data_IF_472249756869
#
_entry.id   IF_472249756869
#
_cell.length_a   1.000
_cell.length_b   1.000
_cell.length_c   1.000
_cell.angle_alpha   90.00
_cell.angle_beta   90.00
_cell.angle_gamma   90.00
#
_symmetry.space_group_name_H-M   'P 1'
#
loop_
_entity.id
_entity.type
_entity.pdbx_description
1 polymer ?
#
# COMPACT_ATOMS: atom_id res chain seq x y z
N UNK A 1 9.83 -9.33 5.65
CA UNK A 1 8.94 -7.80 5.08
C UNK A 1 7.54 -7.86 5.86
N UNK A 2 7.05 -6.42 6.30
CA UNK A 2 5.85 -6.09 6.68
C UNK A 2 5.01 -5.67 5.75
N UNK A 3 3.39 -6.32 5.74
CA UNK A 3 2.67 -5.34 4.69
C UNK A 3 1.87 -4.72 6.10
N UNK A 4 1.44 -3.40 5.75
CA UNK A 4 0.82 -2.58 6.82
C UNK A 4 0.09 -1.69 5.92
N UNK A 5 -1.06 -1.57 6.47
CA UNK A 5 -2.10 -0.32 6.47
C UNK A 5 -1.18 1.33 5.74
N UNK A 6 -1.94 1.94 5.40
CA UNK A 6 -1.29 2.88 4.76
C UNK A 6 -1.10 4.01 5.78
N UNK A 7 -2.20 4.15 6.70
CA UNK A 7 -1.44 5.26 7.61
C UNK A 7 0.29 4.66 8.29
N UNK A 8 -0.14 3.29 8.77
CA UNK A 8 1.10 3.06 9.76
C UNK A 8 2.43 2.82 8.86
N UNK A 9 1.96 2.61 7.37
CA UNK A 9 3.32 2.85 6.49
C UNK A 9 3.92 4.27 6.50
N UNK A 10 3.05 5.36 6.43
CA UNK A 10 3.43 6.85 6.37
C UNK A 10 3.90 7.07 7.45
N UNK A 11 4.06 6.44 8.60
CA UNK A 11 4.41 6.86 9.99
C UNK A 11 5.81 6.14 10.12
N UNK A 12 5.56 4.59 9.94
CA UNK A 12 6.83 3.81 9.91
C UNK A 12 7.91 4.70 9.10
N UNK A 13 7.80 4.72 7.63
CA UNK A 13 8.17 5.67 6.34
C UNK A 13 9.45 7.27 7.26
N UNK A 14 8.17 7.55 8.04
CA UNK A 14 8.81 9.00 9.11
C UNK A 14 9.69 8.72 9.57
N UNK A 15 9.62 7.43 10.46
CA UNK A 15 10.80 7.04 11.36
C UNK A 15 11.80 6.47 10.59
N UNK A 16 11.85 6.02 9.41
CA UNK A 16 13.22 5.78 8.38
C UNK A 16 13.71 7.07 8.31
N UNK A 17 13.26 7.50 7.11
CA UNK A 17 14.17 8.69 6.68
C UNK A 17 13.81 10.01 7.99
N UNK A 18 13.37 9.90 9.08
CA UNK A 18 13.94 11.16 10.29
C UNK A 18 15.50 10.98 10.64
N UNK A 19 15.48 12.13 11.56
CA UNK A 19 16.88 12.22 11.96
C UNK A 19 17.48 11.44 12.69
N UNK A 20 18.66 10.87 12.31
CA UNK A 20 18.84 9.49 13.43
C UNK A 20 19.97 9.80 14.18
N UNK A 21 20.01 10.49 15.45
CA UNK A 21 20.55 10.84 16.64
C UNK A 21 21.86 9.62 16.51
N UNK A 22 23.28 10.35 16.28
CA UNK A 22 24.49 9.45 15.90
C UNK A 22 24.06 8.75 15.05
N UNK A 23 23.70 8.21 13.75
CA UNK A 23 23.96 7.43 12.67
C UNK A 23 24.49 7.95 11.49
N UNK A 24 25.52 7.30 11.05
CA UNK A 24 25.62 7.76 9.17
C UNK A 24 25.06 7.81 8.88
N UNK A 25 25.33 8.30 7.41
CA UNK A 25 24.06 8.48 6.05
C UNK A 25 23.83 7.47 6.10
N UNK A 26 22.54 7.05 5.53
CA UNK A 26 21.59 5.55 5.14
C UNK A 26 20.68 6.13 4.08
N UNK A 27 20.99 5.01 2.78
CA UNK A 27 20.45 5.10 1.64
C UNK A 27 18.68 4.15 2.20
N UNK A 28 17.48 4.91 2.16
CA UNK A 28 16.46 4.34 1.97
C UNK A 28 16.18 4.30 0.48
N UNK A 29 16.09 2.66 0.37
CA UNK A 29 15.35 2.18 -1.03
C UNK A 29 13.56 2.50 -0.99
N UNK A 30 13.19 2.60 -1.48
CA UNK A 30 11.63 2.96 -2.03
C UNK A 30 11.45 2.06 -3.15
N UNK A 31 10.29 0.94 -3.61
CA UNK A 31 10.25 0.95 -5.16
C UNK A 31 8.31 0.95 -4.94
N UNK A 32 7.88 1.11 -6.43
CA UNK A 32 6.75 0.66 -6.78
C UNK A 32 6.11 -0.07 -7.89
N UNK A 33 5.59 -1.02 -7.54
CA UNK A 33 5.01 -2.30 -8.49
C UNK A 33 3.43 -2.04 -8.77
N UNK A 34 2.88 -1.77 -9.87
CA UNK A 34 1.96 -2.22 -10.57
C UNK A 34 1.96 -3.49 -10.16
N UNK A 35 0.31 -3.73 -9.19
CA UNK A 35 -0.14 -5.23 -8.81
C UNK A 35 -1.67 -5.13 -9.41
N UNK A 36 -2.24 -6.67 -10.01
CA UNK A 36 -3.12 -6.97 -10.43
C UNK A 36 -3.99 -7.59 -8.74
N UNK A 37 -5.03 -6.87 -8.67
CA UNK A 37 -6.06 -7.07 -7.41
C UNK A 37 -6.48 -8.70 -7.43
N UNK A 38 -6.52 -9.00 -8.52
CA UNK A 38 -6.60 -10.97 -8.31
C UNK A 38 -6.09 -11.72 -8.03
N UNK A 39 -4.43 -11.31 -8.23
CA UNK A 39 -3.00 -11.50 -7.56
C UNK A 39 -2.73 -11.83 -6.20
N UNK A 40 -3.80 -11.14 -5.36
CA UNK A 40 -3.45 -10.93 -4.09
C UNK A 40 -4.56 -11.58 -3.25
N UNK A 41 -5.22 -12.59 -3.74
CA UNK A 41 -6.20 -13.89 -3.51
C UNK A 41 -5.26 -14.53 -2.46
N UNK A 42 -4.74 -14.69 -0.87
CA UNK A 42 -4.46 -15.94 -0.31
C UNK A 42 -3.84 -14.97 0.81
N UNK A 43 -4.57 -14.12 1.81
CA UNK A 43 -4.52 -13.87 2.84
C UNK A 43 -5.89 -13.56 3.96
N UNK A 44 -7.11 -13.68 3.30
CA UNK A 44 -8.13 -13.04 4.05
C UNK A 44 -9.54 -14.17 3.34
N UNK A 45 -9.86 -14.66 4.18
CA UNK A 45 -11.25 -15.34 3.94
C UNK A 45 -11.18 -17.39 3.90
N UNK A 46 -10.55 -17.68 4.45
CA UNK A 46 -11.27 -19.07 4.91
C UNK A 46 -11.88 -18.91 6.09
N UNK A 47 -13.06 -18.39 6.54
CA UNK A 47 -14.53 -18.38 7.31
C UNK A 47 -15.47 -17.95 6.34
N UNK A 48 -16.26 -19.04 6.73
CA UNK A 48 -17.93 -18.90 6.63
C UNK A 48 -18.15 -19.45 5.61
N UNK A 49 -18.96 -20.61 5.47
CA UNK A 49 -19.96 -21.41 4.90
C UNK A 49 -21.39 -20.59 4.16
N UNK A 50 -21.87 -20.61 2.97
CA UNK A 50 -23.19 -21.00 2.68
C UNK A 50 -23.80 -19.51 2.94
N UNK A 51 -23.96 -18.76 1.52
CA UNK A 51 -25.91 -18.86 1.44
C UNK A 51 -25.22 -18.25 -0.11
N UNK A 52 -26.86 -19.15 -1.01
CA UNK A 52 -26.75 -18.72 -2.41
C UNK A 52 -28.18 -17.77 -2.54
N UNK A 53 -27.85 -16.57 -2.66
CA UNK A 53 -29.11 -15.79 -3.52
C UNK A 53 -28.83 -14.88 -4.36
N UNK A 54 -29.36 -14.88 -5.22
CA UNK A 54 -29.37 -13.69 -6.64
C UNK A 54 -30.22 -12.21 -6.18
N UNK A 55 -29.55 -11.36 -6.44
CA UNK A 55 -30.26 -10.36 -6.83
C UNK A 55 -29.38 -9.23 -7.89
N UNK A 56 -30.38 -8.68 -8.73
CA UNK A 56 -30.24 -7.75 -9.65
C UNK A 56 -29.04 -6.70 -10.24
N UNK A 57 -28.45 -6.82 -11.23
CA UNK A 57 -28.12 -6.12 -12.49
C UNK A 57 -28.59 -4.79 -12.16
N UNK A 58 -28.18 -3.65 -11.95
CA UNK A 58 -28.19 -2.39 -12.16
C UNK A 58 -27.60 -1.82 -13.07
N UNK A 59 -27.59 -0.99 -14.08
CA UNK A 59 -27.13 -0.07 -14.77
C UNK A 59 -26.42 0.85 -14.41
N UNK A 60 -25.19 0.48 -15.44
CA UNK A 60 -24.13 2.19 -16.43
C UNK A 60 -24.06 3.01 -15.60
N UNK A 61 -22.84 3.53 -15.38
CA UNK A 61 -22.21 4.27 -14.78
C UNK A 61 -20.50 4.34 -15.20
N UNK A 62 -20.35 5.11 -16.73
CA UNK A 62 -19.45 4.91 -17.22
C UNK A 62 -17.82 5.90 -16.32
N UNK A 63 -17.93 5.02 -15.31
CA UNK A 63 -16.36 5.49 -14.75
C UNK A 63 -15.59 3.83 -14.32
N UNK A 64 -15.22 3.26 -15.80
CA UNK A 64 -14.60 2.22 -15.17
C UNK A 64 -13.12 2.42 -15.24
N UNK A 65 -12.65 3.09 -13.71
CA UNK A 65 -11.76 3.35 -13.29
C UNK A 65 -10.86 2.03 -13.13
N UNK A 66 -9.85 2.15 -13.38
CA UNK A 66 -8.67 0.85 -13.40
C UNK A 66 -8.91 0.28 -11.68
N UNK A 67 -9.94 -0.40 -11.13
CA UNK A 67 -9.66 -1.27 -10.26
C UNK A 67 -9.52 -2.60 -10.11
N UNK A 68 -8.90 -2.93 -11.65
CA UNK A 68 -8.35 -4.36 -10.99
C UNK A 68 -6.85 -3.94 -11.29
N UNK A 69 -6.36 -2.81 -10.29
CA UNK A 69 -5.06 -2.96 -10.47
C UNK A 69 -4.51 -1.65 -9.00
N UNK A 70 -3.65 -2.15 -8.77
CA UNK A 70 -3.14 -1.11 -7.33
C UNK A 70 -1.93 -1.07 -7.23
N UNK A 71 -1.02 0.12 -6.56
CA UNK A 71 0.37 0.16 -6.87
C UNK A 71 0.89 -0.28 -5.42
N UNK A 72 1.31 -1.77 -5.32
CA UNK A 72 2.44 -2.00 -4.17
C UNK A 72 3.83 -1.22 -3.27
N UNK A 73 3.76 -0.67 -2.64
CA UNK A 73 5.28 -0.07 -2.50
C UNK A 73 5.99 -0.53 -1.21
N UNK A 74 7.32 -0.36 -1.12
CA UNK A 74 7.93 -1.12 -0.84
C UNK A 74 9.04 -0.38 -0.16
N UNK A 75 9.57 0.27 1.26
CA UNK A 75 10.34 0.47 1.84
C UNK A 75 11.10 0.13 2.52
N UNK A 76 12.84 0.48 2.75
CA UNK A 76 13.51 -0.41 3.24
C UNK A 76 15.12 0.34 3.63
N UNK A 77 15.81 0.19 4.86
CA UNK A 77 17.02 0.69 5.01
C UNK A 77 18.00 -0.40 4.35
N UNK A 78 17.88 -1.23 3.44
CA UNK A 78 18.97 -2.04 3.15
C UNK A 78 19.45 -3.18 4.53
N UNK A 79 18.62 -3.14 5.60
CA UNK A 79 18.92 -3.99 6.41
C UNK A 79 18.27 -4.70 7.35
N UNK A 80 17.63 -4.24 8.24
CA UNK A 80 16.89 -5.10 9.14
C UNK A 80 15.05 -4.38 8.73
N UNK A 81 14.84 -3.11 8.10
CA UNK A 81 13.63 -2.76 8.30
C UNK A 81 13.13 -2.50 6.97
N UNK A 82 12.15 -3.63 6.79
CA UNK A 82 11.58 -3.90 5.55
C UNK A 82 10.08 -3.43 5.57
N UNK A 83 9.21 -2.68 5.10
CA UNK A 83 8.30 -1.85 5.03
C UNK A 83 7.05 -2.09 3.88
N UNK A 84 5.91 -2.79 3.76
CA UNK A 84 4.99 -2.78 2.42
C UNK A 84 3.76 -2.12 2.45
N UNK A 85 3.04 -1.30 1.79
CA UNK A 85 1.59 -1.12 1.62
C UNK A 85 1.02 -1.45 0.33
N UNK A 86 -0.53 -1.41 0.15
CA UNK A 86 -1.04 -1.40 -1.19
C UNK A 86 -1.60 -0.28 -1.47
N UNK A 87 -1.87 0.65 -2.15
CA UNK A 87 -2.68 1.92 -2.34
C UNK A 87 -3.37 1.51 -3.64
N UNK A 88 -4.89 2.40 -3.75
CA UNK A 88 -6.02 2.12 -4.89
C UNK A 88 -6.67 2.84 -4.81
N UNK A 89 -7.06 3.49 -3.88
CA UNK A 89 -8.48 4.48 -3.63
C UNK A 89 -8.14 5.37 -3.25
N UNK A 90 -6.87 6.21 -1.92
CA UNK A 90 -6.25 7.01 -1.89
C UNK A 90 -5.37 7.92 -1.92
N UNK A 91 -5.01 7.72 -3.27
CA UNK A 91 -3.84 7.68 -4.08
C UNK A 91 -2.81 9.04 -3.84
N UNK A 92 -4.06 9.87 -3.84
CA UNK A 92 -3.73 11.55 -4.21
C UNK A 92 -3.38 12.04 -2.50
N UNK A 93 -4.00 11.56 -1.38
CA UNK A 93 -3.99 11.87 -0.09
C UNK A 93 -2.62 10.74 0.54
N UNK A 94 -1.92 9.64 -0.07
CA UNK A 94 -0.99 9.03 0.28
C UNK A 94 -0.19 9.73 -0.68
N UNK A 95 -0.33 10.13 -1.86
CA UNK A 95 1.18 10.71 -2.30
C UNK A 95 1.67 11.80 -2.01
N UNK A 96 0.65 13.02 -1.13
CA UNK A 96 0.78 14.30 -0.59
C UNK A 96 1.49 14.11 0.51
N UNK A 97 1.29 12.74 1.49
CA UNK A 97 2.24 12.64 2.46
C UNK A 97 3.42 11.86 2.29
N UNK A 98 3.65 11.04 1.47
CA UNK A 98 4.78 10.72 1.13
C UNK A 98 5.76 11.65 0.45
N UNK A 99 5.22 12.37 -0.20
CA UNK A 99 6.20 13.48 -0.93
C UNK A 99 6.54 14.51 0.19
N UNK A 100 5.21 14.68 1.13
CA UNK A 100 6.29 15.63 2.11
C UNK A 100 7.02 14.91 3.14
N UNK A 101 7.49 13.67 2.86
CA UNK A 101 8.41 12.73 3.66
C UNK A 101 9.64 12.91 2.88
N UNK A 102 9.47 12.95 1.58
CA UNK A 102 10.54 13.01 0.60
C UNK A 102 11.24 14.63 0.11
N UNK A 103 10.07 15.34 0.24
CA UNK A 103 10.76 16.59 -0.01
C UNK A 103 11.17 17.60 1.23
N UNK A 104 11.46 16.70 2.41
CA UNK A 104 11.98 17.60 3.15
C UNK A 104 13.41 18.24 3.33
#
# INVERSE_FOLDING_TARGET
MVLLSNDVFIQELNKLCGPVEGKKKTSIWITMKRVKRNDIKTLTSNKDAGDKKNTKKVNKNDNKGNKEYMCLIRATDGKNKKISTHVYDNVISFTQNINSIIKC
#
